data_IF_905153613705
#
_entry.id   IF_905153613705
#
_cell.length_a   1.000
_cell.length_b   1.000
_cell.length_c   1.000
_cell.angle_alpha   90.00
_cell.angle_beta   90.00
_cell.angle_gamma   90.00
#
_symmetry.space_group_name_H-M   'P 1'
#
loop_
_entity.id
_entity.type
_entity.pdbx_description
1 polymer ?
#
# COMPACT_ATOMS: atom_id res chain seq x y z
N UNK A 1 -8.45 -1.16 17.88
CA UNK A 1 -6.71 -0.60 17.28
C UNK A 1 -5.64 -1.94 18.13
N UNK A 2 -5.35 -2.32 17.16
CA UNK A 2 -4.30 -3.74 17.36
C UNK A 2 -3.09 -3.26 17.58
N UNK A 3 -2.44 -3.04 19.45
CA UNK A 3 -1.46 -2.82 19.81
C UNK A 3 -0.48 -3.28 19.12
N UNK A 4 0.00 -2.80 17.86
CA UNK A 4 1.02 -3.08 17.04
C UNK A 4 2.67 -2.24 17.37
N UNK A 5 3.47 -3.23 17.72
CA UNK A 5 4.88 -2.59 18.52
C UNK A 5 5.77 -1.96 17.59
N UNK A 6 6.36 -0.84 17.75
CA UNK A 6 7.46 -0.07 16.69
C UNK A 6 8.41 -1.20 16.96
N UNK A 7 9.30 -0.63 15.57
CA UNK A 7 10.29 -1.51 15.57
C UNK A 7 11.62 -1.13 16.11
N UNK A 8 12.39 -1.06 16.85
CA UNK A 8 13.55 -1.07 18.02
C UNK A 8 14.28 0.41 17.18
N UNK A 9 14.03 1.75 17.76
CA UNK A 9 14.99 2.97 17.76
C UNK A 9 16.43 2.98 17.36
N UNK A 10 17.25 2.02 18.79
CA UNK A 10 18.11 1.62 18.31
C UNK A 10 18.68 0.86 17.15
N UNK A 11 18.35 -0.03 17.20
CA UNK A 11 18.43 -1.48 15.85
C UNK A 11 18.08 -0.78 14.56
N UNK A 12 17.35 0.07 14.11
CA UNK A 12 16.75 0.65 13.34
C UNK A 12 17.09 2.02 12.91
N UNK A 13 17.40 2.63 13.47
CA UNK A 13 17.01 4.22 13.21
C UNK A 13 16.30 4.82 12.87
N UNK A 14 14.90 4.16 13.15
CA UNK A 14 13.61 5.09 13.02
C UNK A 14 12.65 5.34 14.18
N UNK A 15 12.34 6.22 14.22
CA UNK A 15 11.60 6.87 15.13
C UNK A 15 10.26 5.93 15.19
N UNK A 16 9.31 6.07 16.26
CA UNK A 16 8.08 5.28 16.73
C UNK A 16 7.28 6.29 15.88
N UNK A 17 7.77 7.53 15.40
CA UNK A 17 6.37 8.12 14.78
C UNK A 17 6.65 7.54 12.87
N UNK A 18 7.90 7.50 12.40
CA UNK A 18 8.28 7.10 11.47
C UNK A 18 7.41 6.00 10.88
N UNK A 19 8.15 5.29 12.24
CA UNK A 19 7.13 3.44 12.06
C UNK A 19 5.42 3.28 11.95
N UNK A 20 5.11 4.54 12.87
CA UNK A 20 3.58 4.12 12.31
C UNK A 20 3.24 5.43 11.18
N UNK A 21 3.84 6.12 10.36
CA UNK A 21 3.62 6.46 9.36
C UNK A 21 3.37 5.70 8.24
N UNK A 22 4.79 4.85 8.07
CA UNK A 22 4.55 3.52 7.05
C UNK A 22 3.86 3.24 7.37
N UNK A 23 3.36 2.27 8.79
CA UNK A 23 2.34 1.38 8.75
C UNK A 23 1.38 1.39 8.22
N UNK A 24 0.66 3.11 8.68
CA UNK A 24 -0.84 3.87 7.91
C UNK A 24 -0.61 3.89 6.38
N UNK A 25 0.66 3.87 6.02
CA UNK A 25 0.32 4.09 4.74
C UNK A 25 0.25 3.01 4.01
N UNK A 26 1.31 1.68 4.43
CA UNK A 26 0.86 0.82 4.05
C UNK A 26 -0.72 -0.32 4.05
N UNK A 27 -1.13 0.35 5.10
CA UNK A 27 -2.66 -0.02 5.13
C UNK A 27 -3.35 0.74 4.36
N UNK A 28 -3.00 1.74 3.96
CA UNK A 28 -3.86 2.58 2.74
C UNK A 28 -3.70 1.94 1.10
N UNK A 29 -3.05 0.82 1.24
CA UNK A 29 -2.55 -0.16 -0.18
C UNK A 29 -4.07 -0.17 -0.90
N UNK A 30 -4.94 -0.77 -0.08
CA UNK A 30 -6.05 -0.57 -0.69
C UNK A 30 -6.67 0.33 -1.09
N UNK A 31 -6.88 1.13 -0.21
CA UNK A 31 -7.33 2.71 -1.54
C UNK A 31 -6.96 3.05 -1.93
N UNK A 32 -5.88 2.34 -2.57
CA UNK A 32 -4.83 3.21 -3.41
C UNK A 32 -5.34 2.49 -4.52
N UNK A 33 -5.43 0.76 -4.26
CA UNK A 33 -5.87 0.16 -5.49
C UNK A 33 -7.43 0.35 -6.22
N UNK A 34 -8.54 1.10 -4.92
CA UNK A 34 -9.56 1.18 -5.48
C UNK A 34 -9.35 2.19 -5.93
N UNK A 35 -8.69 3.09 -5.89
CA UNK A 35 -8.68 4.40 -6.89
C UNK A 35 -8.74 3.90 -8.21
N UNK A 36 -7.42 3.05 -8.55
CA UNK A 36 -6.85 2.12 -9.52
C UNK A 36 -7.91 1.58 -10.62
N UNK A 37 -8.47 1.38 -9.62
CA UNK A 37 -9.84 -0.24 -10.24
C UNK A 37 -10.99 0.67 -10.63
N UNK A 38 -11.19 1.52 -9.48
CA UNK A 38 -12.70 2.08 -9.26
C UNK A 38 -12.56 3.48 -10.11
N UNK A 39 -11.90 4.34 -9.67
CA UNK A 39 -11.58 6.09 -10.41
C UNK A 39 -11.42 5.56 -11.79
N UNK A 40 -12.27 5.10 -12.58
CA UNK A 40 -11.89 5.09 -13.56
C UNK A 40 -13.23 6.35 -14.59
N UNK A 41 -12.72 6.95 -15.19
CA UNK A 41 -13.73 7.99 -16.38
C UNK A 41 -14.69 7.40 -16.13
N UNK A 42 -16.42 8.13 -15.77
CA UNK A 42 -17.70 7.52 -16.36
C UNK A 42 -17.21 8.13 -18.00
N UNK A 43 -16.90 7.01 -18.79
CA UNK A 43 -16.67 6.79 -20.49
C UNK A 43 -17.94 5.56 -20.30
N UNK A 44 -19.23 6.02 -20.30
CA UNK A 44 -19.87 4.54 -20.41
C UNK A 44 -21.72 5.39 -19.59
N UNK A 45 -22.09 6.61 -19.63
CA UNK A 45 -23.53 7.04 -19.82
C UNK A 45 -23.70 8.24 -19.85
N UNK A 46 -23.25 9.21 -20.34
CA UNK A 46 -24.53 10.43 -20.58
C UNK A 46 -24.87 10.72 -22.04
N UNK A 47 -26.01 10.24 -22.16
CA UNK A 47 -26.30 10.29 -23.87
C UNK A 47 -26.09 11.83 -24.54
N UNK A 48 -26.20 12.25 -25.69
CA UNK A 48 -26.11 12.61 -26.70
C UNK A 48 -27.41 13.42 -26.55
N UNK A 49 -27.61 14.71 -25.79
CA UNK A 49 -28.47 15.66 -25.77
C UNK A 49 -27.83 17.12 -25.49
N UNK A 50 -27.31 18.11 -27.11
CA UNK A 50 -27.77 19.51 -27.11
C UNK A 50 -27.50 20.40 -26.29
N UNK A 51 -26.80 20.55 -25.01
CA UNK A 51 -26.66 21.44 -24.33
C UNK A 51 -25.22 21.89 -23.68
N UNK A 52 -24.74 22.96 -24.15
CA UNK A 52 -23.52 23.71 -24.13
C UNK A 52 -22.84 23.69 -22.60
N UNK A 53 -22.04 23.03 -22.17
CA UNK A 53 -21.46 22.94 -21.16
C UNK A 53 -20.06 23.10 -20.78
N UNK A 54 -19.94 24.28 -20.68
CA UNK A 54 -18.22 24.98 -20.16
C UNK A 54 -16.97 25.21 -19.69
N UNK A 55 -16.05 24.79 -19.55
CA UNK A 55 -15.13 24.54 -19.20
C UNK A 55 -14.76 23.80 -17.82
N UNK A 56 -15.43 23.16 -17.45
CA UNK A 56 -15.63 22.43 -16.23
C UNK A 56 -14.62 20.92 -16.04
N UNK A 57 -15.38 20.60 -17.24
CA UNK A 57 -15.14 18.60 -17.71
C UNK A 57 -13.11 18.63 -17.81
N UNK A 58 -12.42 19.31 -18.27
CA UNK A 58 -11.21 19.24 -18.37
C UNK A 58 -10.69 19.56 -16.79
N UNK A 59 -10.89 20.18 -16.09
CA UNK A 59 -10.16 20.22 -14.55
C UNK A 59 -10.27 18.91 -13.91
N UNK A 60 -11.72 17.89 -14.15
CA UNK A 60 -11.60 16.64 -13.60
C UNK A 60 -11.05 16.05 -13.58
N UNK A 61 -10.81 15.84 -14.96
CA UNK A 61 -10.05 14.56 -16.11
C UNK A 61 -8.25 14.85 -15.47
N UNK A 62 -8.16 15.88 -15.86
CA UNK A 62 -6.63 16.71 -15.35
C UNK A 62 -6.55 15.73 -13.70
N UNK A 63 -7.23 16.48 -12.66
CA UNK A 63 -7.53 15.95 -11.62
C UNK A 63 -7.76 14.36 -10.98
N UNK A 64 -8.45 13.54 -11.85
CA UNK A 64 -8.35 12.10 -11.72
C UNK A 64 -7.19 11.74 -12.16
N UNK A 65 -6.47 12.04 -13.63
CA UNK A 65 -5.54 11.47 -13.91
C UNK A 65 -4.22 11.54 -12.81
N UNK A 66 -4.01 12.84 -12.05
CA UNK A 66 -3.07 13.48 -10.72
C UNK A 66 -2.91 12.04 -9.80
N UNK A 67 -4.62 12.53 -9.29
CA UNK A 67 -4.73 11.64 -8.30
C UNK A 67 -4.74 10.08 -8.62
N UNK A 68 -5.07 9.48 -9.76
CA UNK A 68 -4.19 7.81 -10.46
C UNK A 68 -3.13 8.05 -10.18
N UNK A 69 -2.41 9.16 -10.72
CA UNK A 69 -0.74 8.85 -11.00
C UNK A 69 -0.31 8.70 -9.54
N UNK A 70 -0.57 9.29 -9.03
CA UNK A 70 0.33 9.54 -7.30
C UNK A 70 -0.17 7.64 -6.66
N UNK A 71 -1.85 7.64 -6.76
CA UNK A 71 -2.01 6.15 -6.44
C UNK A 71 -1.36 5.28 -7.24
N UNK A 72 -1.08 5.00 -8.12
CA UNK A 72 0.08 4.23 -9.12
C UNK A 72 1.28 4.05 -8.14
N UNK A 73 2.14 5.29 -7.94
CA UNK A 73 3.36 5.63 -7.53
C UNK A 73 3.34 5.24 -6.15
N UNK A 74 2.31 5.40 -5.04
CA UNK A 74 2.03 4.71 -3.66
C UNK A 74 1.94 3.29 -4.03
N UNK A 75 1.30 2.24 -4.68
CA UNK A 75 1.12 1.01 -4.85
C UNK A 75 2.36 0.45 -5.30
N UNK A 76 3.31 0.92 -6.55
CA UNK A 76 4.48 0.20 -6.65
C UNK A 76 5.25 0.74 -5.36
N UNK A 77 5.15 1.73 -4.84
CA UNK A 77 6.29 1.96 -3.84
C UNK A 77 5.95 0.77 -3.01
N UNK A 78 5.25 0.76 -2.37
CA UNK A 78 4.41 -0.70 -1.22
C UNK A 78 5.18 -1.82 -1.84
N UNK A 79 4.61 -2.43 -3.19
CA UNK A 79 5.36 -3.50 -3.90
C UNK A 79 6.43 -3.87 -3.74
N UNK A 80 7.33 -2.92 -4.09
CA UNK A 80 8.74 -2.55 -4.56
C UNK A 80 9.13 -2.64 -3.05
N UNK A 81 8.91 -2.28 -2.19
CA UNK A 81 9.67 -2.33 -0.90
C UNK A 81 9.88 -3.81 0.23
N UNK A 82 8.12 -4.23 -0.46
CA UNK A 82 8.29 -5.56 -0.13
C UNK A 82 9.15 -6.56 -0.80
N UNK A 83 9.21 -6.21 -2.10
CA UNK A 83 10.35 -7.19 -2.65
C UNK A 83 11.92 -7.14 -2.31
N UNK A 84 11.96 -5.49 -2.29
CA UNK A 84 13.41 -5.30 -1.18
C UNK A 84 13.44 -5.91 -0.09
N UNK A 85 12.57 -5.87 0.93
CA UNK A 85 12.58 -6.47 1.74
C UNK A 85 12.86 -7.92 1.98
N UNK A 86 11.97 -8.84 1.03
CA UNK A 86 12.18 -10.22 0.46
C UNK A 86 12.08 -10.63 -0.56
N UNK A 87 12.25 -10.81 -1.56
CA UNK A 87 11.88 -11.47 -2.91
C UNK A 87 10.94 -12.62 -2.93
N UNK A 88 11.65 -13.27 -2.11
CA UNK A 88 10.97 -14.93 -1.87
C UNK A 88 9.45 -14.51 -0.88
N UNK A 89 9.75 -13.76 -0.02
CA UNK A 89 8.76 -13.19 0.82
C UNK A 89 7.78 -12.52 0.69
N UNK A 90 7.95 -11.71 -0.42
CA UNK A 90 7.74 -10.56 -1.05
C UNK A 90 5.64 -10.43 -0.59
N UNK A 91 4.90 -11.56 -1.46
CA UNK A 91 3.44 -11.84 -1.29
C UNK A 91 3.09 -11.62 0.06
N UNK A 92 3.64 -12.58 0.87
CA UNK A 92 3.42 -12.56 2.68
C UNK A 92 3.62 -11.50 2.91
N UNK A 93 4.66 -11.00 2.98
CA UNK A 93 4.88 -9.65 3.52
C UNK A 93 3.73 -8.71 2.98
N UNK A 94 3.69 -8.48 1.98
CA UNK A 94 2.50 -7.23 1.34
C UNK A 94 1.36 -7.75 1.75
N UNK A 95 0.54 -9.18 1.36
CA UNK A 95 -0.42 -9.58 2.50
C UNK A 95 -0.20 -9.02 3.86
N UNK A 96 0.98 -9.65 4.73
CA UNK A 96 0.87 -9.15 6.05
C UNK A 96 1.15 -7.08 6.79
N UNK A 97 1.17 -6.54 5.83
CA UNK A 97 1.29 -5.29 6.18
C UNK A 97 0.26 -4.37 5.36
N UNK A 98 -0.37 -4.91 4.31
CA UNK A 98 -2.03 -4.48 3.88
C UNK A 98 -3.19 -4.94 4.55
N UNK A 99 -3.33 -5.56 4.76
CA UNK A 99 -4.62 -6.98 5.42
C UNK A 99 -4.24 -6.71 7.16
N UNK A 100 -5.40 -6.11 7.78
CA UNK A 100 -6.02 -6.52 9.28
C UNK A 100 -6.49 -7.71 9.06
N UNK A 101 -5.83 -8.32 9.98
CA UNK A 101 -5.79 -9.89 10.80
C UNK A 101 -5.31 -11.11 9.71
N UNK A 102 -4.07 -10.43 8.60
CA UNK A 102 -3.42 -11.19 8.20
C UNK A 102 -2.30 -11.74 9.23
N UNK A 103 -2.31 -12.57 10.34
CA UNK A 103 -1.17 -13.03 10.72
C UNK A 103 -0.33 -13.97 10.58
N UNK A 104 1.12 -14.49 11.13
CA UNK A 104 1.94 -15.06 10.66
C UNK A 104 0.79 -16.64 10.88
N UNK A 105 0.65 -16.95 11.67
CA UNK A 105 -0.35 -18.28 11.56
C UNK A 105 -1.03 -18.58 10.51
N UNK A 106 -1.95 -17.39 10.12
CA UNK A 106 -2.89 -17.43 8.44
C UNK A 106 -1.60 -17.70 7.40
N UNK A 107 -0.51 -17.11 7.74
CA UNK A 107 0.30 -16.74 6.31
C UNK A 107 0.81 -18.36 6.04
N UNK A 108 1.10 -19.19 7.32
CA UNK A 108 2.28 -20.44 7.41
C UNK A 108 0.71 -21.36 7.33
N UNK A 109 -0.15 -21.33 7.74
CA UNK A 109 -1.32 -22.65 7.98
C UNK A 109 -2.12 -22.43 6.83
N UNK A 110 -2.71 -20.94 5.98
CA UNK A 110 -3.72 -20.89 5.12
C UNK A 110 -2.32 -20.59 3.42
N UNK A 111 -1.56 -20.24 3.93
CA UNK A 111 -1.30 -19.58 2.44
C UNK A 111 0.35 -20.75 2.30
N UNK A 112 0.56 -21.19 3.17
CA UNK A 112 1.28 -22.12 3.19
C UNK A 112 2.90 -21.48 3.21
N UNK A 113 3.04 -20.82 3.95
CA UNK A 113 4.57 -19.56 3.57
C UNK A 113 5.55 -20.38 3.99
N UNK A 114 6.98 -20.69 3.28
CA UNK A 114 8.29 -22.03 3.93
C UNK A 114 8.69 -21.30 4.77
N UNK A 115 8.54 -19.83 5.52
CA UNK A 115 9.22 -19.40 6.61
C UNK A 115 9.28 -19.50 7.71
N UNK A 116 10.40 -19.54 8.55
CA UNK A 116 10.19 -19.60 10.33
C UNK A 116 9.68 -18.12 10.73
N UNK A 117 8.72 -18.04 11.97
CA UNK A 117 8.73 -16.98 12.30
C UNK A 117 10.17 -15.93 12.29
N UNK A 118 11.01 -16.22 13.07
CA UNK A 118 11.84 -14.94 13.28
C UNK A 118 12.23 -14.56 11.68
N UNK A 119 12.98 -15.37 10.91
CA UNK A 119 13.10 -14.94 9.37
C UNK A 119 11.87 -13.90 9.11
N UNK A 120 10.51 -14.02 8.56
CA UNK A 120 9.71 -13.49 8.14
C UNK A 120 9.27 -12.21 9.36
N UNK A 121 9.19 -12.30 10.57
CA UNK A 121 9.12 -11.24 11.39
C UNK A 121 10.70 -10.09 11.20
N UNK A 122 11.96 -10.48 10.55
CA UNK A 122 12.89 -9.77 10.83
C UNK A 122 12.88 -9.08 8.92
N UNK A 123 12.32 -9.39 7.88
CA UNK A 123 11.66 -9.36 6.72
C UNK A 123 10.68 -8.44 7.19
N UNK A 124 9.74 -8.30 8.03
CA UNK A 124 8.98 -6.95 7.57
C UNK A 124 9.16 -6.01 8.67
N UNK A 125 10.15 -6.28 9.35
CA UNK A 125 10.95 -5.20 9.56
C UNK A 125 11.60 -4.41 9.22
N UNK A 126 12.32 -5.53 8.36
CA UNK A 126 13.60 -4.70 6.97
C UNK A 126 12.17 -3.82 6.33
N UNK A 127 11.17 -4.28 6.03
CA UNK A 127 10.02 -3.62 5.24
C UNK A 127 10.05 -2.18 5.45
N UNK A 128 9.12 -1.92 6.78
CA UNK A 128 8.86 -0.95 7.35
C UNK A 128 10.19 0.09 7.69
N UNK A 129 11.78 -0.56 7.88
CA UNK A 129 13.07 0.18 7.43
C UNK A 129 12.78 1.49 6.14
N UNK A 130 12.76 -0.01 4.99
CA UNK A 130 12.83 1.17 3.92
C UNK A 130 11.86 1.47 3.24
N UNK A 131 10.44 1.27 3.39
CA UNK A 131 9.46 2.42 4.00
C UNK A 131 9.45 3.81 4.10
N UNK A 132 9.80 3.37 5.88
CA UNK A 132 10.25 4.68 6.24
C UNK A 132 11.17 5.61 5.64
N UNK A 133 11.92 5.37 5.01
CA UNK A 133 13.37 5.96 4.15
C UNK A 133 12.49 6.21 2.93
N UNK A 134 11.67 5.98 2.36
CA UNK A 134 10.88 6.66 0.78
C UNK A 134 9.64 7.46 1.17
N UNK A 135 9.27 7.18 2.15
CA UNK A 135 7.98 8.49 2.52
C UNK A 135 8.79 9.73 3.27
#
# INVERSE_FOLDING_TARGET
MQNIRPISQEKWGVTKHAFYQAYHFAMRYHEFRDILKYKTDTLGSQEINGMSRGNKTGDATQNLAIIRQQAAKNVEMIEQTAIEASGELYQYILKNVTEEGASFKYLTTVMNMPAGKDMFYDRRRKFYFLLSKKI
#
